data_IF_356623771911
#
_entry.id   IF_356623771911
#
_cell.length_a   1.000
_cell.length_b   1.000
_cell.length_c   1.000
_cell.angle_alpha   90.00
_cell.angle_beta   90.00
_cell.angle_gamma   90.00
#
_symmetry.space_group_name_H-M   'P 1'
#
loop_
_entity.id
_entity.type
_entity.pdbx_description
1 polymer ?
#
# COMPACT_ATOMS: atom_id res chain seq x y z
N UNK A 1 -8.27 -18.50 9.66
CA UNK A 1 -7.86 -18.25 8.60
C UNK A 1 -6.79 -16.70 9.25
N UNK A 2 -5.89 -16.92 8.87
CA UNK A 2 -4.60 -15.74 9.21
C UNK A 2 -5.38 -14.19 8.70
N UNK A 3 -5.45 -13.48 9.35
CA UNK A 3 -5.98 -11.59 8.82
C UNK A 3 -4.82 -11.14 8.33
N UNK A 4 -5.01 -10.19 7.29
CA UNK A 4 -4.25 -9.74 7.00
C UNK A 4 -3.51 -8.56 7.78
N UNK A 5 -4.04 -8.21 8.83
CA UNK A 5 -3.65 -7.35 9.77
C UNK A 5 -2.66 -8.28 10.68
N UNK A 6 -3.26 -9.02 11.33
CA UNK A 6 -2.19 -10.32 11.96
C UNK A 6 -0.64 -10.04 11.64
N UNK A 7 -1.03 -10.75 9.93
CA UNK A 7 0.33 -10.72 9.03
C UNK A 7 1.03 -8.96 9.52
N UNK A 8 0.48 -8.48 8.88
CA UNK A 8 0.92 -6.66 8.75
C UNK A 8 1.75 -6.56 9.94
N UNK A 9 0.89 -6.68 11.22
CA UNK A 9 1.64 -6.53 12.61
C UNK A 9 3.18 -7.27 13.22
N UNK A 10 3.34 -8.16 12.53
CA UNK A 10 4.48 -9.34 12.39
C UNK A 10 5.58 -8.95 11.09
N UNK A 11 5.49 -7.89 10.09
CA UNK A 11 6.31 -7.60 9.42
C UNK A 11 7.63 -6.59 9.79
N UNK A 12 8.51 -6.72 10.13
CA UNK A 12 9.47 -5.88 10.70
C UNK A 12 9.57 -4.84 9.53
N UNK A 13 9.04 -3.22 9.71
CA UNK A 13 9.47 -2.41 9.00
C UNK A 13 10.88 -1.32 9.12
N UNK A 14 11.35 -2.02 9.90
CA UNK A 14 12.38 -1.08 10.62
C UNK A 14 13.60 -0.66 9.76
N UNK A 15 13.66 -1.25 8.67
CA UNK A 15 14.83 -0.96 7.60
C UNK A 15 14.06 0.05 6.51
N UNK A 16 12.43 0.64 6.52
CA UNK A 16 11.82 1.37 5.66
C UNK A 16 12.25 2.92 5.64
N UNK A 17 11.96 3.34 4.33
CA UNK A 17 12.77 5.26 4.67
C UNK A 17 11.85 5.73 5.95
N UNK A 18 12.37 6.63 6.30
CA UNK A 18 12.43 7.74 7.21
C UNK A 18 10.93 7.77 7.03
N UNK A 19 10.71 8.80 5.59
CA UNK A 19 9.87 9.26 5.24
C UNK A 19 8.68 8.69 5.47
N UNK A 20 8.53 7.41 4.89
CA UNK A 20 7.59 6.77 5.06
C UNK A 20 7.05 5.68 6.53
N UNK A 21 8.10 5.60 7.32
CA UNK A 21 8.24 5.03 8.26
C UNK A 21 7.04 5.05 9.54
N UNK A 22 6.93 6.75 9.38
CA UNK A 22 5.80 7.04 10.73
C UNK A 22 4.62 6.65 10.11
N UNK A 23 4.40 6.25 8.96
CA UNK A 23 2.77 5.59 8.08
C UNK A 23 2.79 4.47 8.61
N UNK A 24 3.68 3.75 8.27
CA UNK A 24 4.19 2.04 8.67
C UNK A 24 3.51 1.90 10.43
N UNK A 25 4.11 2.26 11.08
CA UNK A 25 4.02 2.06 12.25
C UNK A 25 2.51 2.65 12.83
N UNK A 26 2.39 3.51 12.50
CA UNK A 26 0.80 3.85 13.00
C UNK A 26 -0.47 3.14 12.16
N UNK A 27 -0.05 2.72 10.53
CA UNK A 27 -1.18 2.18 9.83
C UNK A 27 -1.61 0.68 10.27
N UNK A 28 -2.50 0.81 9.97
CA UNK A 28 -3.47 -1.11 10.03
C UNK A 28 -3.68 -1.48 8.79
N UNK A 29 -3.12 -2.53 8.03
CA UNK A 29 -3.56 -2.84 7.07
C UNK A 29 -4.74 -3.77 7.22
N UNK A 30 -5.35 -3.98 6.54
CA UNK A 30 -7.09 -4.40 6.73
C UNK A 30 -7.14 -5.31 5.89
N UNK A 31 -7.10 -4.60 4.22
CA UNK A 31 -7.55 -5.42 3.40
C UNK A 31 -6.97 -5.21 1.86
N UNK A 32 -6.88 -5.80 1.30
CA UNK A 32 -5.72 -5.77 -0.35
C UNK A 32 -6.89 -6.62 -1.23
N UNK A 33 -6.89 -5.54 -2.21
CA UNK A 33 -7.79 -6.09 -4.08
C UNK A 33 -6.51 -6.02 -4.63
N UNK A 34 -6.60 -7.13 -5.86
CA UNK A 34 -5.50 -6.87 -6.78
C UNK A 34 -6.80 -6.84 -8.03
N UNK A 35 -6.79 -6.05 -8.85
CA UNK A 35 -7.56 -6.29 -10.05
C UNK A 35 -6.75 -6.02 -11.23
N UNK A 36 -7.04 -6.76 -12.71
CA UNK A 36 -6.04 -6.45 -13.81
C UNK A 36 -7.57 -6.18 -14.82
N UNK A 37 -7.09 -5.19 -15.38
CA UNK A 37 -8.23 -4.12 -16.48
C UNK A 37 -7.60 -4.01 -17.53
N UNK A 38 -6.97 -5.44 -18.64
CA UNK A 38 -6.41 -5.68 -19.97
C UNK A 38 -5.03 -5.53 -19.15
N UNK A 39 -4.17 -4.36 -19.38
CA UNK A 39 -2.72 -3.86 -19.75
C UNK A 39 -2.56 -3.10 -18.25
N UNK A 40 -3.97 -2.88 -17.69
CA UNK A 40 -3.64 -2.30 -16.23
C UNK A 40 -3.65 -3.15 -15.32
N UNK A 41 -2.86 -2.70 -13.96
CA UNK A 41 -3.01 -4.15 -12.86
C UNK A 41 -3.16 -2.99 -12.07
N UNK A 42 -4.38 -3.04 -10.80
CA UNK A 42 -4.66 -1.82 -10.06
C UNK A 42 -4.69 -2.71 -8.39
N UNK A 43 -3.64 -2.35 -7.37
CA UNK A 43 -3.94 -2.32 -6.30
C UNK A 43 -4.45 -1.50 -5.40
N UNK A 44 -5.51 -2.55 -4.87
CA UNK A 44 -5.91 -1.31 -3.40
C UNK A 44 -5.87 -1.94 -2.09
N UNK A 45 -5.18 -1.19 -1.71
CA UNK A 45 -4.68 -1.03 -0.28
C UNK A 45 -5.67 -0.54 0.63
N UNK A 46 -6.51 -1.11 1.22
CA UNK A 46 -7.53 -0.66 2.57
C UNK A 46 -6.79 -0.61 4.08
N UNK A 47 -6.65 0.40 4.59
CA UNK A 47 -6.22 0.33 5.76
C UNK A 47 -6.86 1.67 6.53
N UNK A 48 -6.25 1.58 8.18
CA UNK A 48 -6.91 2.67 9.15
C UNK A 48 -5.41 3.20 9.39
N UNK A 49 -5.47 4.77 9.43
CA UNK A 49 -4.55 5.16 10.17
C UNK A 49 -5.14 6.44 10.94
N UNK A 50 -4.33 6.59 12.29
CA UNK A 50 -5.38 7.53 13.35
C UNK A 50 -7.02 7.17 13.41
N UNK A 51 -6.92 6.11 13.23
CA UNK A 51 -8.70 5.77 13.42
C UNK A 51 -9.71 5.85 12.20
N UNK A 52 -8.69 6.56 11.27
CA UNK A 52 -9.99 6.67 9.37
C UNK A 52 -9.73 5.72 8.58
N UNK A 53 -10.33 5.45 7.83
CA UNK A 53 -9.86 4.79 6.69
C UNK A 53 -10.15 4.75 5.76
N UNK A 54 -8.69 4.50 5.13
CA UNK A 54 -8.23 4.98 3.55
C UNK A 54 -8.18 3.68 2.80
N UNK A 55 -7.95 4.61 1.28
CA UNK A 55 -7.73 3.54 0.26
C UNK A 55 -6.63 4.38 -0.53
N UNK A 56 -5.13 3.17 -0.71
CA UNK A 56 -4.48 3.89 -1.54
C UNK A 56 -4.50 2.75 -2.65
N UNK A 57 -4.63 3.39 -3.70
CA UNK A 57 -4.96 2.40 -5.13
C UNK A 57 -3.04 2.86 -5.85
N UNK A 58 -2.52 1.83 -6.36
CA UNK A 58 -1.54 1.71 -6.70
C UNK A 58 -1.79 1.07 -8.35
N UNK A 59 -1.32 1.47 -9.56
CA UNK A 59 -1.57 0.94 -11.06
C UNK A 59 -0.26 1.26 -11.53
N UNK A 60 -0.49 0.41 -11.85
CA UNK A 60 1.22 -0.05 -13.10
C UNK A 60 0.01 -0.77 -14.75
N UNK A 61 0.88 0.09 -15.22
CA UNK A 61 0.63 0.34 -17.22
C UNK A 61 1.80 -0.34 -17.67
N UNK A 62 1.51 -1.51 -18.25
CA UNK A 62 2.94 -2.40 -18.94
C UNK A 62 2.94 -1.87 -20.06
N UNK A 63 3.72 -1.09 -20.84
CA UNK A 63 4.13 -1.20 -21.86
C UNK A 63 5.36 -1.32 -22.66
N UNK A 64 5.96 -1.83 -23.89
CA UNK A 64 7.02 -2.28 -24.11
C UNK A 64 8.53 -1.68 -24.30
N UNK A 65 8.31 -0.45 -23.42
CA UNK A 65 9.66 0.58 -22.84
C UNK A 65 9.38 0.38 -21.01
N UNK A 66 8.39 -0.35 -20.35
CA UNK A 66 8.53 -0.36 -19.13
C UNK A 66 7.32 -0.35 -18.55
N UNK A 67 7.34 0.02 -17.55
CA UNK A 67 6.19 0.30 -16.62
C UNK A 67 5.99 1.63 -16.13
N UNK A 68 4.88 2.37 -16.09
CA UNK A 68 4.24 3.40 -16.03
C UNK A 68 3.24 3.25 -14.77
N UNK A 69 4.09 4.05 -13.65
CA UNK A 69 3.47 4.18 -12.27
C UNK A 69 2.41 5.27 -11.72
N UNK A 70 1.26 5.04 -11.46
CA UNK A 70 0.07 6.64 -10.86
C UNK A 70 -0.44 5.44 -9.98
N UNK A 71 -0.62 6.62 -8.70
CA UNK A 71 -1.37 6.44 -7.38
C UNK A 71 -2.92 7.12 -7.49
N UNK A 72 -3.17 6.40 -6.93
CA UNK A 72 -5.26 7.49 -6.61
C UNK A 72 -5.60 7.18 -5.58
N UNK A 73 -5.90 8.30 -4.50
CA UNK A 73 -6.36 8.06 -3.27
C UNK A 73 -7.78 8.40 -3.20
N UNK A 74 -8.53 7.10 -2.72
CA UNK A 74 -10.16 7.06 -2.76
C UNK A 74 -10.17 8.11 -1.56
N UNK A 75 -10.88 9.51 -1.60
CA UNK A 75 -12.11 10.25 -0.46
C UNK A 75 -10.89 11.80 -1.10
N UNK A 76 -11.59 12.80 -0.72
CA UNK A 76 -10.48 13.99 -0.70
C UNK A 76 -10.00 14.35 0.64
N UNK A 77 -9.32 15.17 0.57
CA UNK A 77 -8.04 15.97 0.96
C UNK A 77 -7.63 15.55 2.75
N UNK A 78 -6.92 13.78 2.21
CA UNK A 78 -6.21 13.46 3.26
C UNK A 78 -4.57 13.89 3.10
N UNK A 79 -4.07 13.52 1.47
CA UNK A 79 -3.14 14.03 2.03
C UNK A 79 -2.54 15.06 0.77
N UNK A 80 -3.12 16.07 0.87
CA UNK A 80 -3.00 17.23 0.69
C UNK A 80 -2.28 17.82 2.44
N UNK A 81 -2.34 16.93 3.40
CA UNK A 81 -1.62 17.43 4.70
C UNK A 81 -0.98 16.52 5.19
N UNK A 82 0.26 16.99 5.68
CA UNK A 82 1.31 16.07 6.74
C UNK A 82 0.01 14.90 6.89
N UNK A 83 0.77 13.75 7.38
CA UNK A 83 1.96 13.38 6.90
C UNK A 83 2.14 12.75 5.72
N UNK A 84 1.12 13.20 4.80
CA UNK A 84 0.48 12.36 4.02
C UNK A 84 1.38 13.12 2.14
N UNK A 85 2.32 14.22 2.55
CA UNK A 85 2.97 14.75 1.75
C UNK A 85 4.07 13.78 0.91
N UNK A 86 3.50 12.55 0.45
CA UNK A 86 4.76 11.57 -0.18
C UNK A 86 4.78 11.76 -1.67
N UNK A 87 5.76 11.93 -1.77
CA UNK A 87 6.66 12.20 -3.21
C UNK A 87 5.98 10.53 -4.00
N UNK A 88 6.32 10.70 -5.20
CA UNK A 88 6.02 9.33 -6.28
C UNK A 88 6.90 8.23 -5.45
N UNK A 89 7.62 8.25 -5.51
CA UNK A 89 9.41 7.65 -4.63
C UNK A 89 8.52 7.09 -3.21
N UNK A 90 8.33 8.17 -2.47
CA UNK A 90 8.18 7.55 -1.06
C UNK A 90 6.39 6.46 -1.48
N UNK A 91 5.56 7.00 -1.96
CA UNK A 91 4.51 6.19 -2.43
C UNK A 91 4.68 4.80 -2.70
N UNK A 92 5.43 4.60 -3.98
CA UNK A 92 6.40 3.70 -4.34
C UNK A 92 6.33 2.83 -3.70
N UNK A 93 7.26 3.19 -2.78
CA UNK A 93 8.00 2.68 -1.75
C UNK A 93 7.31 2.08 -0.46
N UNK A 94 6.03 3.11 0.04
CA UNK A 94 5.04 2.37 0.90
C UNK A 94 4.38 1.69 0.22
N UNK A 95 4.05 1.56 -1.34
CA UNK A 95 3.43 0.04 -1.76
C UNK A 95 4.08 -1.14 -1.88
N UNK A 96 5.61 -0.92 -2.34
CA UNK A 96 6.43 -1.98 -1.87
C UNK A 96 6.44 -2.82 -0.44
N UNK A 97 6.86 -1.86 0.69
CA UNK A 97 6.76 -2.27 1.92
C UNK A 97 4.84 -3.37 2.54
N UNK A 98 3.89 -2.72 2.10
CA UNK A 98 2.79 -3.12 2.13
C UNK A 98 2.48 -4.45 1.61
N UNK A 99 3.11 -4.73 0.33
CA UNK A 99 3.02 -5.70 -0.40
C UNK A 99 3.88 -7.13 -0.18
N UNK A 100 5.04 -6.64 1.16
CA UNK A 100 5.44 -7.96 1.97
C UNK A 100 4.50 -8.02 2.69
N UNK A 101 3.47 -7.75 3.54
CA UNK A 101 2.73 -7.77 4.17
C UNK A 101 1.83 -8.97 3.48
N UNK A 102 0.98 -8.37 2.28
CA UNK A 102 0.21 -9.22 1.39
C UNK A 102 0.92 -10.57 0.78
N UNK A 103 1.83 -10.06 0.94
CA UNK A 103 3.02 -11.82 0.02
C UNK A 103 3.26 -12.73 0.89
N UNK A 104 3.39 -12.27 2.39
CA UNK A 104 3.09 -13.59 3.07
C UNK A 104 1.70 -13.76 3.89
N UNK A 105 0.77 -12.81 3.50
CA UNK A 105 -0.39 -13.34 4.18
C UNK A 105 -0.63 -14.27 2.80
N UNK A 106 -0.85 -14.17 1.91
CA UNK A 106 -0.96 -14.83 0.74
C UNK A 106 -0.64 -16.44 0.69
N UNK A 107 1.08 -16.38 1.14
CA UNK A 107 1.52 -17.94 1.30
C UNK A 107 1.04 -18.71 2.80
N UNK A 108 0.30 -17.97 3.34
CA UNK A 108 -0.12 -18.82 4.35
C UNK A 108 -1.48 -18.77 4.12
N UNK A 109 -2.22 -18.31 3.36
CA UNK A 109 -3.64 -18.77 3.24
C UNK A 109 -4.14 -19.22 1.79
N UNK A 110 -2.82 -19.24 1.13
CA UNK A 110 -3.02 -20.62 -0.01
C UNK A 110 -2.68 -22.26 0.32
#
# INVERSE_FOLDING_TARGET
>A
MTNLLEVYNEVNYSNSRPSIKAVLDELKLLNFHRERLGKIQRFSFHFTYREKEYTLEHYFLYHWKGIDNWFKLKKPSFFTIAPFSLNKSDLCKLSEELMVAVNKWNRIGA
#
